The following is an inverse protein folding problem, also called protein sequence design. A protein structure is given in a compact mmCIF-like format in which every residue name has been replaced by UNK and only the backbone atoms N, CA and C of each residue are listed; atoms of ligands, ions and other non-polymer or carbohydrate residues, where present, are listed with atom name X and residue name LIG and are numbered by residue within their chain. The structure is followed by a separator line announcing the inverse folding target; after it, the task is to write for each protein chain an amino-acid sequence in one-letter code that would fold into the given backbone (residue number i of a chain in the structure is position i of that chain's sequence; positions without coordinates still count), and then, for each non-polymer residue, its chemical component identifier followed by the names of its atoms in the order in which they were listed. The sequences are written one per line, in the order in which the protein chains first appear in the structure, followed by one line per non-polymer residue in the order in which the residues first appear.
data_IF_858837455621
#
_entry.id   IF_858837455621
#
_cell.length_a   1.000
_cell.length_b   1.000
_cell.length_c   1.000
_cell.angle_alpha   90.00
_cell.angle_beta   90.00
_cell.angle_gamma   90.00
#
_symmetry.space_group_name_H-M   'P 1'
#
loop_
_entity.id
_entity.type
_entity.pdbx_description
1 polymer ?
#
# COMPACT_ATOMS: atom_id res chain seq x y z
N UNK A 1 -61.16 31.03 46.07
CA UNK A 1 -60.20 31.15 47.60
C UNK A 1 -59.46 29.24 46.92
N UNK A 2 -58.34 29.19 47.04
CA UNK A 2 -56.99 29.55 47.13
C UNK A 2 -55.99 29.56 45.66
N UNK A 3 -54.94 30.54 45.25
CA UNK A 3 -54.07 30.39 43.99
C UNK A 3 -53.03 29.43 44.94
N UNK A 4 -51.98 29.14 44.23
CA UNK A 4 -50.52 29.55 44.29
C UNK A 4 -49.92 28.68 43.03
N UNK A 5 -49.14 29.28 42.70
CA UNK A 5 -47.45 29.80 41.80
C UNK A 5 -46.66 29.53 42.91
N UNK A 6 -45.49 28.99 42.01
CA UNK A 6 -43.46 28.90 42.57
C UNK A 6 -44.00 27.81 42.24
N UNK A 7 -42.02 27.22 41.47
CA UNK A 7 -41.31 27.99 40.81
C UNK A 7 -40.41 27.30 39.83
N UNK A 8 -39.59 27.72 38.83
CA UNK A 8 -39.02 27.10 38.15
C UNK A 8 -37.39 27.10 38.87
N UNK A 9 -36.42 25.44 38.59
CA UNK A 9 -35.32 25.55 38.52
C UNK A 9 -34.38 24.78 37.77
N UNK A 10 -33.22 24.97 36.70
CA UNK A 10 -32.87 24.31 35.87
C UNK A 10 -31.62 23.95 36.67
N UNK A 11 -31.31 22.43 36.67
CA UNK A 11 -30.11 21.83 37.33
C UNK A 11 -29.47 21.15 36.21
N UNK A 12 -27.82 21.92 36.26
CA UNK A 12 -26.75 21.58 35.34
C UNK A 12 -26.48 20.12 35.54
N UNK A 13 -25.73 19.46 34.08
CA UNK A 13 -25.41 18.58 34.49
C UNK A 13 -23.77 18.55 34.64
N UNK A 14 -23.10 17.19 35.72
CA UNK A 14 -21.46 17.01 35.91
C UNK A 14 -21.29 15.47 35.68
N UNK A 15 -21.18 15.16 34.58
CA UNK A 15 -20.46 13.67 34.80
C UNK A 15 -18.99 13.90 34.39
N UNK A 16 -18.79 13.59 35.32
CA UNK A 16 -16.97 13.44 35.39
C UNK A 16 -16.83 12.01 35.23
N UNK A 17 -16.22 11.56 34.25
CA UNK A 17 -15.71 10.10 33.47
C UNK A 17 -14.29 10.06 33.07
N UNK A 18 -13.64 9.51 33.70
CA UNK A 18 -12.17 9.40 33.78
C UNK A 18 -11.49 9.43 32.29
N UNK A 19 -10.23 10.08 31.85
CA UNK A 19 -9.39 9.66 31.20
C UNK A 19 -8.36 8.85 31.31
N UNK A 20 -8.67 7.23 30.75
CA UNK A 20 -8.07 6.45 31.05
C UNK A 20 -6.85 6.76 29.95
N UNK A 21 -5.49 7.19 29.50
CA UNK A 21 -4.39 7.27 28.19
C UNK A 21 -4.39 6.07 28.02
N UNK A 22 -4.71 5.21 26.88
CA UNK A 22 -4.85 4.20 26.43
C UNK A 22 -3.70 4.68 25.30
N UNK A 23 -2.10 4.50 25.86
CA UNK A 23 -0.81 4.64 25.15
C UNK A 23 -0.90 3.29 24.41
N UNK A 24 -1.19 3.42 22.57
CA UNK A 24 -1.18 2.75 21.82
C UNK A 24 0.07 2.63 22.03
N UNK A 25 1.19 0.97 21.64
CA UNK A 25 2.52 1.25 21.15
C UNK A 25 2.63 1.70 19.88
N UNK A 26 2.80 2.45 19.24
CA UNK A 26 3.27 2.17 17.54
C UNK A 26 4.05 1.21 17.46
N UNK A 27 3.85 0.32 16.44
CA UNK A 27 4.70 -0.81 15.77
C UNK A 27 6.04 -0.61 15.14
N UNK A 28 6.37 -0.92 15.66
CA UNK A 28 7.98 -0.85 14.90
C UNK A 28 7.85 -0.96 13.16
N UNK A 29 8.22 -0.31 12.29
CA UNK A 29 7.94 -0.92 11.06
C UNK A 29 8.90 -1.46 10.75
N UNK A 30 8.95 -2.63 10.12
CA UNK A 30 10.50 -3.40 9.43
C UNK A 30 10.99 -3.04 7.92
N UNK A 31 11.99 -2.66 7.55
CA UNK A 31 12.65 -2.46 6.53
C UNK A 31 12.08 -3.81 5.28
N UNK A 32 11.71 -3.49 4.41
CA UNK A 32 11.49 -4.04 3.41
C UNK A 32 12.73 -5.09 2.83
N UNK A 33 12.67 -6.40 2.58
CA UNK A 33 14.42 -7.24 2.63
C UNK A 33 14.07 -6.45 0.98
N UNK A 34 15.64 -6.28 0.62
CA UNK A 34 15.82 -5.67 -0.76
C UNK A 34 15.83 -7.07 -1.86
N UNK A 35 15.12 -6.92 -2.90
CA UNK A 35 15.28 -7.77 -4.13
C UNK A 35 16.41 -8.21 -4.11
N UNK A 36 16.68 -9.15 -4.69
CA UNK A 36 17.58 -9.84 -5.11
C UNK A 36 17.93 -10.00 -6.22
N UNK A 37 19.54 -9.74 -6.97
CA UNK A 37 19.95 -10.55 -8.31
C UNK A 37 20.34 -12.10 -8.58
N UNK A 38 20.00 -12.20 -9.52
CA UNK A 38 19.93 -13.81 -9.91
C UNK A 38 20.02 -13.77 -11.47
N UNK A 39 21.01 -14.49 -12.02
CA UNK A 39 22.05 -13.50 -13.20
C UNK A 39 21.50 -12.44 -13.66
N UNK A 40 20.67 -12.07 -15.03
CA UNK A 40 20.28 -10.96 -15.53
C UNK A 40 19.40 -10.37 -14.93
N UNK A 41 18.14 -10.63 -13.98
CA UNK A 41 17.20 -10.69 -13.68
C UNK A 41 16.87 -10.09 -11.80
N UNK A 42 16.43 -9.37 -11.18
CA UNK A 42 16.12 -9.53 -9.92
C UNK A 42 15.05 -10.16 -9.39
N UNK A 43 15.21 -10.96 -8.26
CA UNK A 43 13.44 -11.28 -7.57
C UNK A 43 13.39 -10.76 -6.72
N UNK A 44 11.59 -10.37 -6.78
CA UNK A 44 11.26 -9.48 -5.55
C UNK A 44 10.13 -10.77 -4.72
N UNK A 45 9.94 -10.34 -3.45
CA UNK A 45 8.58 -10.95 -3.00
C UNK A 45 7.34 -9.61 -3.62
N UNK A 46 6.40 -10.59 -3.82
CA UNK A 46 5.48 -9.88 -4.73
C UNK A 46 3.67 -10.07 -4.10
N UNK A 47 3.06 -9.49 -4.02
CA UNK A 47 1.62 -10.41 -4.00
C UNK A 47 0.82 -11.17 -5.23
N UNK A 48 0.45 -12.17 -4.60
CA UNK A 48 0.01 -13.32 -5.65
C UNK A 48 -1.42 -12.62 -6.28
N UNK A 49 -1.51 -12.86 -7.77
CA UNK A 49 -3.09 -12.25 -8.27
C UNK A 49 -2.48 -10.84 -8.88
N UNK A 50 -1.44 -10.27 -8.85
CA UNK A 50 -1.18 -8.82 -9.16
C UNK A 50 -1.09 -8.90 -10.73
N UNK A 51 -1.98 -7.46 -11.12
CA UNK A 51 -1.96 -7.35 -12.32
C UNK A 51 -1.13 -7.22 -13.14
N UNK A 52 -0.38 -7.33 -14.81
CA UNK A 52 0.82 -6.71 -14.89
C UNK A 52 0.02 -5.99 -16.54
N UNK A 53 0.18 -4.87 -16.47
CA UNK A 53 -0.23 -3.64 -17.41
C UNK A 53 0.66 -4.08 -18.65
N UNK A 54 -0.05 -3.93 -19.95
CA UNK A 54 1.20 -3.16 -20.96
C UNK A 54 1.67 -2.19 -21.07
N UNK A 55 1.46 -1.18 -20.06
CA UNK A 55 2.47 -0.04 -19.83
C UNK A 55 2.42 0.47 -18.75
N UNK A 56 3.48 1.10 -18.63
CA UNK A 56 3.61 2.06 -17.03
C UNK A 56 2.66 2.97 -16.48
N UNK A 57 2.34 3.17 -17.91
CA UNK A 57 0.94 3.88 -18.21
C UNK A 57 -0.08 3.76 -18.95
N UNK A 58 -0.60 2.53 -18.72
CA UNK A 58 -1.47 2.30 -19.69
C UNK A 58 -2.58 1.71 -18.30
N UNK A 59 -4.06 1.47 -18.79
CA UNK A 59 -4.22 0.42 -17.92
C UNK A 59 -5.17 -0.54 -17.98
N UNK A 60 -4.55 -1.30 -18.98
CA UNK A 60 -4.66 -2.27 -19.75
C UNK A 60 -4.19 -3.81 -19.43
N UNK A 61 -4.75 -4.32 -18.36
CA UNK A 61 -4.05 -6.07 -17.60
C UNK A 61 -4.15 -6.92 -19.13
N UNK A 62 -2.73 -7.12 -19.25
CA UNK A 62 -2.46 -8.00 -20.01
C UNK A 62 -2.35 -9.27 -19.30
N UNK A 63 -2.15 -9.21 -18.38
CA UNK A 63 -1.82 -10.87 -17.14
C UNK A 63 -1.59 -10.26 -16.08
N UNK A 64 -1.80 -12.07 -15.21
CA UNK A 64 -1.45 -11.62 -13.77
C UNK A 64 -0.09 -11.83 -13.30
N UNK A 65 0.28 -11.90 -12.13
CA UNK A 65 1.36 -12.42 -11.69
C UNK A 65 1.32 -13.18 -10.52
N UNK A 66 1.01 -14.93 -10.48
CA UNK A 66 0.78 -15.70 -9.26
C UNK A 66 1.87 -16.12 -8.03
N UNK A 67 2.81 -16.29 -9.28
CA UNK A 67 4.48 -16.68 -8.73
C UNK A 67 5.07 -15.52 -7.32
N UNK A 68 5.50 -16.04 -6.46
CA UNK A 68 6.04 -15.90 -5.45
C UNK A 68 7.18 -16.22 -4.99
N UNK A 69 8.43 -15.66 -5.00
CA UNK A 69 9.00 -14.77 -5.61
C UNK A 69 8.44 -14.39 -7.70
N UNK A 70 8.74 -13.59 -7.72
CA UNK A 70 8.74 -13.58 -8.86
C UNK A 70 9.91 -12.41 -9.90
N UNK A 71 10.67 -12.47 -10.93
CA UNK A 71 11.55 -11.80 -11.65
C UNK A 71 11.39 -10.46 -12.21
N UNK A 72 11.91 -9.49 -12.13
CA UNK A 72 11.50 -8.21 -12.41
C UNK A 72 13.28 -7.91 -13.33
N UNK A 73 12.91 -7.29 -14.67
CA UNK A 73 14.30 -6.72 -15.29
C UNK A 73 14.98 -5.32 -15.31
N UNK A 74 14.01 -4.33 -14.30
CA UNK A 74 14.23 -3.16 -14.52
C UNK A 74 13.22 -2.10 -14.05
N UNK A 75 13.02 -1.41 -13.70
CA UNK A 75 12.12 -0.17 -13.23
C UNK A 75 12.30 1.14 -13.77
N UNK A 76 10.65 1.69 -13.76
CA UNK A 76 11.14 3.06 -14.60
C UNK A 76 10.05 3.76 -13.56
N UNK A 77 10.69 5.51 -13.35
CA UNK A 77 10.34 5.86 -12.28
C UNK A 77 9.12 7.10 -12.89
N UNK A 78 8.79 6.74 -14.22
CA UNK A 78 7.69 8.00 -14.34
C UNK A 78 6.80 7.37 -15.21
N UNK A 79 6.39 6.28 -14.67
CA UNK A 79 4.68 5.95 -14.64
C UNK A 79 3.61 6.45 -14.41
N UNK A 80 2.39 6.24 -14.51
CA UNK A 80 1.13 6.20 -13.94
C UNK A 80 1.20 6.45 -12.47
N UNK A 81 0.77 7.02 -11.99
CA UNK A 81 0.38 7.55 -10.40
C UNK A 81 -0.74 6.50 -9.61
N UNK A 82 0.72 5.71 -8.75
CA UNK A 82 -0.68 4.22 -8.03
C UNK A 82 -0.30 4.75 -6.96
N UNK A 83 0.12 5.90 -6.29
CA UNK A 83 0.06 5.79 -4.53
C UNK A 83 1.25 4.85 -4.08
N UNK A 84 1.22 4.84 -3.10
CA UNK A 84 2.65 4.19 -1.62
C UNK A 84 3.71 5.45 -1.82
N UNK A 85 5.00 4.84 -1.51
CA UNK A 85 5.94 4.91 -1.08
C UNK A 85 6.81 5.34 -2.74
N UNK A 86 6.77 4.59 -3.29
CA UNK A 86 7.02 4.94 -5.12
C UNK A 86 6.01 5.07 -5.95
N UNK A 87 5.53 6.47 -6.16
CA UNK A 87 4.11 6.69 -6.24
C UNK A 87 4.30 6.15 -8.01
N UNK A 88 5.17 6.30 -8.56
CA UNK A 88 5.45 6.41 -9.99
C UNK A 88 6.26 5.03 -10.85
N UNK A 89 6.90 4.16 -10.10
CA UNK A 89 7.32 3.10 -10.10
C UNK A 89 6.41 2.21 -10.36
N UNK A 90 7.43 1.62 -11.70
CA UNK A 90 6.74 0.33 -12.20
C UNK A 90 8.03 -0.49 -12.35
N UNK A 91 7.32 -1.94 -12.34
CA UNK A 91 8.59 -3.09 -12.78
C UNK A 91 8.47 -3.77 -14.00
N UNK A 92 9.62 -4.01 -15.03
CA UNK A 92 9.11 -4.62 -16.06
C UNK A 92 9.21 -6.03 -15.72
N UNK A 93 8.43 -6.86 -16.40
CA UNK A 93 8.21 -8.57 -15.87
C UNK A 93 7.21 -9.20 -17.13
N UNK A 94 7.40 -10.22 -16.72
CA UNK A 94 6.53 -11.25 -18.11
C UNK A 94 5.46 -12.24 -16.46
N UNK A 95 3.95 -11.64 -16.81
CA UNK A 95 3.31 -12.70 -16.59
C UNK A 95 3.63 -13.97 -16.54
N UNK A 96 2.83 -15.01 -15.92
CA UNK A 96 2.77 -16.19 -15.99
C UNK A 96 2.02 -16.89 -17.06
N UNK A 97 1.09 -16.12 -17.85
CA UNK A 97 0.58 -16.09 -19.13
C UNK A 97 1.85 -16.07 -20.48
N UNK A 98 3.03 -15.62 -19.85
CA UNK A 98 3.89 -15.33 -21.24
C UNK A 98 4.31 -14.04 -21.67
N UNK A 99 3.26 -13.07 -21.51
CA UNK A 99 3.25 -11.59 -21.98
C UNK A 99 4.45 -10.81 -20.95
N UNK A 100 4.95 -10.07 -21.71
CA UNK A 100 6.09 -9.07 -20.87
C UNK A 100 5.14 -7.44 -20.95
N UNK A 101 5.12 -7.05 -19.35
CA UNK A 101 4.64 -5.79 -19.02
C UNK A 101 4.97 -5.22 -17.61
N UNK A 102 4.17 -4.69 -16.87
CA UNK A 102 4.63 -3.52 -15.85
C UNK A 102 3.68 -3.91 -14.73
N UNK A 103 4.21 -4.67 -13.37
CA UNK A 103 4.03 -4.44 -12.81
C UNK A 103 3.86 -2.79 -11.57
N UNK A 104 2.86 -2.35 -11.01
CA UNK A 104 3.38 -1.50 -10.19
C UNK A 104 3.77 -1.92 -9.13
N UNK A 105 5.08 -0.98 -8.20
CA UNK A 105 5.51 -1.54 -7.17
C UNK A 105 5.00 -1.40 -5.90
N UNK A 106 3.46 -1.03 -5.61
CA UNK A 106 2.42 -1.55 -4.66
C UNK A 106 2.43 -2.41 -4.51
N UNK A 107 2.04 -3.78 -5.28
CA UNK A 107 2.58 -5.14 -5.79
C UNK A 107 3.88 -5.86 -4.97
N UNK A 108 4.60 -5.21 -4.81
CA UNK A 108 6.05 -5.68 -4.54
C UNK A 108 6.58 -5.44 -3.12
N UNK A 109 6.57 -6.38 -2.07
CA UNK A 109 6.80 -6.10 -1.02
C UNK A 109 8.52 -6.08 -0.32
N UNK A 110 8.92 -6.22 -1.63
CA UNK A 110 10.57 -6.32 -1.02
C UNK A 110 10.69 -4.82 -1.62
N UNK A 111 11.83 -4.24 -1.32
CA UNK A 111 12.50 -2.92 -1.50
C UNK A 111 12.96 -3.24 -2.94
N UNK A 112 12.42 -1.72 -3.76
CA UNK A 112 12.95 -2.66 -5.36
C UNK A 112 13.64 -1.46 -5.81
N UNK A 113 14.06 -0.14 -4.59
CA UNK A 113 15.68 0.13 -5.50
C UNK A 113 16.71 -0.54 -5.90
N UNK A 114 17.69 -1.09 -5.95
CA UNK A 114 18.47 -2.03 -6.23
C UNK A 114 18.14 -2.36 -7.79
N UNK A 115 16.78 -2.30 -8.08
CA UNK A 115 16.25 -3.03 -9.42
C UNK A 115 16.94 -1.66 -10.33
N UNK A 116 17.52 -1.69 -11.30
CA UNK A 116 18.42 -0.71 -12.54
C UNK A 116 16.68 -0.29 -13.24
N UNK A 117 17.30 0.91 -13.62
CA UNK A 117 16.25 1.86 -14.80
C UNK A 117 16.56 0.88 -16.04
N UNK A 118 15.08 0.93 -16.35
CA UNK A 118 14.81 1.23 -18.00
C UNK A 118 15.21 2.33 -18.33
#
# INVERSE_FOLDING_TARGET
MKFNRKAIAVGAATVTAGAGLLFSSAGSAQAANPCWQDGSVWYCNNATGSNVYAGANANQVIGRMYSNPSFFVCKFDGGQNHGGPHPTRWLYTQADNGKWGWMSDNNISSETDPVPSC
#
